data_IF_673704786663
#
_entry.id   IF_673704786663
#
_cell.length_a   1.000
_cell.length_b   1.000
_cell.length_c   1.000
_cell.angle_alpha   90.00
_cell.angle_beta   90.00
_cell.angle_gamma   90.00
#
_symmetry.space_group_name_H-M   'P 1'
#
loop_
_entity.id
_entity.type
_entity.pdbx_description
1 polymer ?
#
# COMPACT_ATOMS: atom_id res chain seq x y z
N UNK A 1 40.02 51.02 0.93
CA UNK A 1 40.29 50.70 -0.56
C UNK A 1 40.26 49.19 -0.37
N UNK A 2 40.54 48.75 -1.98
CA UNK A 2 40.26 47.21 -1.80
C UNK A 2 39.49 46.23 -1.35
N UNK A 3 39.11 45.47 -1.99
CA UNK A 3 38.57 45.27 -3.59
C UNK A 3 37.95 43.71 -3.68
N UNK A 4 37.32 44.03 -4.62
CA UNK A 4 35.98 43.27 -5.37
C UNK A 4 36.96 42.06 -5.73
N UNK A 5 36.21 40.63 -5.72
CA UNK A 5 36.16 39.53 -6.49
C UNK A 5 35.38 39.18 -7.23
N UNK A 6 35.42 39.17 -8.00
CA UNK A 6 34.71 38.16 -8.87
C UNK A 6 35.12 36.81 -9.48
N UNK A 7 33.94 35.53 -9.48
CA UNK A 7 33.88 34.38 -10.11
C UNK A 7 32.77 34.51 -10.44
N UNK A 8 31.61 34.41 -11.49
CA UNK A 8 31.60 33.35 -12.43
C UNK A 8 30.90 31.69 -12.19
N UNK A 9 30.09 31.84 -12.11
CA UNK A 9 29.09 31.62 -13.00
C UNK A 9 29.02 30.38 -13.59
N UNK A 10 28.38 29.41 -13.07
CA UNK A 10 27.92 27.97 -14.18
C UNK A 10 26.57 28.14 -13.49
N UNK A 11 25.49 28.84 -14.67
CA UNK A 11 24.14 28.17 -14.86
C UNK A 11 24.52 27.09 -15.34
N UNK A 12 23.44 26.08 -14.50
CA UNK A 12 22.93 24.58 -15.19
C UNK A 12 21.75 24.77 -16.24
N UNK A 13 21.98 25.27 -17.59
CA UNK A 13 20.57 25.05 -17.95
C UNK A 13 20.13 23.68 -18.15
N UNK A 14 18.21 24.25 -18.03
CA UNK A 14 18.20 23.10 -17.97
C UNK A 14 17.46 22.76 -19.34
N UNK A 15 18.15 21.63 -20.10
CA UNK A 15 17.79 21.36 -21.49
C UNK A 15 16.21 20.16 -21.69
N UNK A 16 15.33 21.00 -21.73
CA UNK A 16 14.08 20.63 -22.34
C UNK A 16 14.18 20.46 -23.64
N UNK A 17 14.84 19.19 -24.33
CA UNK A 17 14.41 18.61 -25.12
C UNK A 17 12.76 18.46 -25.38
N UNK A 18 12.27 19.22 -26.08
CA UNK A 18 10.86 19.05 -26.48
C UNK A 18 11.17 17.99 -27.86
N UNK A 19 10.36 17.28 -27.83
CA UNK A 19 10.98 16.33 -29.48
C UNK A 19 9.23 16.58 -30.02
N UNK A 20 8.73 17.60 -30.58
CA UNK A 20 7.63 17.59 -31.51
C UNK A 20 8.30 17.27 -33.00
N UNK A 21 7.32 16.38 -33.70
CA UNK A 21 7.67 15.85 -35.01
C UNK A 21 7.77 14.48 -35.10
N UNK A 22 6.98 13.91 -35.83
CA UNK A 22 5.88 14.47 -37.14
C UNK A 22 4.38 13.11 -37.10
N UNK A 23 3.49 14.87 -37.40
CA UNK A 23 2.57 13.51 -37.97
C UNK A 23 1.83 12.75 -38.85
N UNK A 24 1.64 11.77 -38.80
CA UNK A 24 0.94 10.44 -39.62
C UNK A 24 -0.38 9.96 -39.33
N UNK A 25 -1.20 9.96 -40.18
CA UNK A 25 -3.02 9.93 -39.89
C UNK A 25 -3.01 8.21 -39.37
N UNK A 26 -3.74 8.17 -38.95
CA UNK A 26 -5.23 7.46 -39.24
C UNK A 26 -5.98 6.40 -38.00
N UNK A 27 -7.23 7.13 -38.42
CA UNK A 27 -8.93 6.64 -38.03
C UNK A 27 -8.74 5.40 -36.97
N UNK A 28 -9.48 5.29 -36.18
CA UNK A 28 -10.02 3.56 -35.55
C UNK A 28 -10.75 3.88 -34.89
N UNK A 29 -12.09 4.45 -34.40
CA UNK A 29 -12.96 4.82 -33.19
C UNK A 29 -13.88 3.49 -33.91
N UNK A 30 -14.05 2.55 -32.53
CA UNK A 30 -15.08 1.81 -32.41
C UNK A 30 -15.27 0.75 -31.59
N UNK A 31 -15.91 0.47 -30.72
CA UNK A 31 -16.64 -0.44 -29.81
C UNK A 31 -17.94 -1.50 -30.84
N UNK A 32 -18.43 -2.72 -29.78
CA UNK A 32 -18.14 -3.77 -29.14
C UNK A 32 -18.32 -4.75 -30.00
N UNK A 33 -17.94 -6.02 -29.52
CA UNK A 33 -18.18 -7.22 -30.00
C UNK A 33 -19.62 -7.67 -30.02
N UNK A 34 -20.43 -7.21 -30.77
CA UNK A 34 -21.36 -8.08 -31.19
C UNK A 34 -21.35 -9.10 -32.29
N UNK A 35 -22.11 -9.86 -31.46
CA UNK A 35 -23.09 -11.37 -32.44
C UNK A 35 -22.93 -11.39 -33.88
N UNK A 36 -22.43 -11.78 -34.60
CA UNK A 36 -23.44 -12.04 -35.66
C UNK A 36 -22.83 -12.69 -37.08
N UNK A 37 -23.59 -14.01 -37.79
CA UNK A 37 -23.32 -14.88 -38.41
C UNK A 37 -22.00 -14.46 -39.95
N UNK A 38 -20.75 -15.54 -40.33
CA UNK A 38 -20.99 -15.48 -41.83
C UNK A 38 -20.67 -16.90 -42.17
N UNK A 39 -21.59 -17.21 -43.37
CA UNK A 39 -21.45 -17.95 -44.24
C UNK A 39 -20.04 -17.92 -45.19
N UNK A 40 -19.82 -19.25 -45.58
CA UNK A 40 -19.26 -19.46 -47.06
C UNK A 40 -17.58 -20.52 -46.48
N UNK A 41 -17.61 -21.35 -47.15
CA UNK A 41 -18.17 -22.17 -48.63
C UNK A 41 -17.43 -22.97 -49.00
N UNK A 42 -17.08 -24.57 -49.40
CA UNK A 42 -16.43 -25.17 -50.17
C UNK A 42 -15.51 -25.94 -49.50
N UNK A 43 -15.25 -27.04 -49.65
CA UNK A 43 -15.90 -28.12 -51.13
C UNK A 43 -15.37 -29.34 -50.78
N UNK A 44 -15.89 -30.76 -50.84
CA UNK A 44 -15.57 -31.83 -51.04
C UNK A 44 -16.19 -33.15 -50.94
N UNK A 45 -16.52 -34.14 -52.36
CA UNK A 45 -17.24 -34.98 -52.59
C UNK A 45 -16.13 -36.36 -51.89
N UNK A 46 -18.00 -37.24 -51.59
CA UNK A 46 -17.64 -38.74 -51.80
C UNK A 46 -18.93 -39.08 -50.70
N UNK A 47 -19.75 -39.65 -50.97
CA UNK A 47 -19.96 -40.76 -52.33
C UNK A 47 -21.07 -42.08 -51.95
N UNK A 48 -21.68 -42.18 -51.82
CA UNK A 48 -22.45 -43.45 -51.95
C UNK A 48 -23.07 -44.64 -50.54
N UNK A 49 -24.52 -44.84 -51.17
CA UNK A 49 -25.25 -45.86 -50.31
C UNK A 49 -26.24 -45.77 -50.01
N UNK A 50 -27.41 -45.35 -50.82
CA UNK A 50 -29.09 -45.35 -50.58
C UNK A 50 -29.24 -46.83 -50.11
N UNK A 51 -30.48 -46.92 -49.01
CA UNK A 51 -31.96 -47.83 -48.95
C UNK A 51 -32.22 -47.76 -47.70
N UNK A 52 -33.39 -46.91 -47.41
CA UNK A 52 -34.94 -47.84 -48.41
C UNK A 52 -35.17 -48.47 -46.89
N UNK A 53 -35.94 -48.40 -45.68
CA UNK A 53 -36.33 -48.99 -45.20
C UNK A 53 -37.52 -48.32 -44.04
N UNK A 54 -39.03 -48.09 -44.76
CA UNK A 54 -40.07 -48.17 -44.38
C UNK A 54 -40.73 -49.18 -43.71
N UNK A 55 -40.78 -49.79 -42.38
CA UNK A 55 -41.87 -50.62 -42.18
C UNK A 55 -41.51 -51.12 -40.30
N UNK A 56 -42.14 -50.63 -39.70
CA UNK A 56 -41.84 -51.55 -38.26
C UNK A 56 -42.58 -50.38 -37.24
N UNK A 57 -44.02 -50.35 -37.21
CA UNK A 57 -44.95 -50.69 -36.14
C UNK A 57 -44.98 -51.83 -35.53
N UNK A 58 -44.47 -51.76 -34.13
CA UNK A 58 -44.06 -53.06 -33.32
C UNK A 58 -43.84 -52.33 -31.76
N UNK A 59 -45.23 -51.56 -30.85
CA UNK A 59 -45.01 -52.23 -29.90
C UNK A 59 -44.61 -52.45 -28.69
N UNK A 60 -43.68 -51.90 -28.05
CA UNK A 60 -42.26 -52.32 -27.30
C UNK A 60 -41.79 -51.30 -26.86
N UNK A 61 -42.35 -50.66 -25.90
CA UNK A 61 -41.68 -49.22 -24.66
C UNK A 61 -40.80 -49.93 -24.24
N UNK A 62 -39.70 -50.23 -24.46
CA UNK A 62 -38.26 -50.21 -23.30
C UNK A 62 -37.98 -49.29 -22.47
N UNK A 63 -38.94 -48.88 -22.09
CA UNK A 63 -38.54 -47.91 -20.71
C UNK A 63 -37.49 -48.89 -20.18
N UNK A 64 -36.22 -48.32 -20.07
CA UNK A 64 -35.31 -48.66 -19.81
C UNK A 64 -35.70 -48.06 -18.30
N UNK A 65 -35.62 -49.47 -17.12
CA UNK A 65 -36.16 -49.45 -15.95
C UNK A 65 -35.97 -48.38 -15.43
N UNK A 66 -35.19 -47.47 -15.09
CA UNK A 66 -34.83 -46.05 -14.67
C UNK A 66 -35.86 -44.43 -14.97
N UNK A 67 -36.39 -44.65 -15.80
CA UNK A 67 -36.99 -43.25 -16.38
C UNK A 67 -38.25 -43.17 -16.28
N UNK A 68 -38.26 -41.72 -15.91
CA UNK A 68 -39.36 -40.75 -14.81
C UNK A 68 -39.81 -40.94 -13.69
N UNK A 69 -38.19 -40.63 -13.29
CA UNK A 69 -37.96 -39.92 -12.09
C UNK A 69 -37.13 -38.64 -12.51
N UNK A 70 -37.42 -37.86 -11.14
CA UNK A 70 -37.14 -36.46 -11.06
C UNK A 70 -35.79 -36.11 -11.31
N UNK A 71 -35.11 -34.99 -12.41
CA UNK A 71 -33.82 -35.17 -13.19
C UNK A 71 -32.70 -35.07 -11.38
N UNK A 72 -32.02 -35.44 -11.48
CA UNK A 72 -30.49 -35.57 -10.66
C UNK A 72 -29.18 -35.81 -11.42
N UNK A 73 -28.46 -34.29 -10.68
CA UNK A 73 -27.47 -34.36 -11.40
C UNK A 73 -26.33 -35.65 -11.72
N UNK A 74 -26.61 -35.96 -12.50
CA UNK A 74 -25.73 -36.98 -12.77
C UNK A 74 -25.13 -37.75 -14.13
N UNK A 75 -25.29 -36.36 -14.98
CA UNK A 75 -25.25 -37.10 -16.17
C UNK A 75 -26.02 -37.75 -17.05
N UNK A 76 -27.17 -37.93 -16.68
CA UNK A 76 -28.12 -39.10 -17.24
C UNK A 76 -29.42 -38.43 -17.40
N UNK A 77 -29.82 -38.54 -18.35
CA UNK A 77 -31.54 -38.20 -18.23
C UNK A 77 -32.45 -38.80 -18.42
N UNK A 78 -32.78 -38.68 -16.53
CA UNK A 78 -33.76 -39.50 -15.92
C UNK A 78 -34.99 -39.49 -15.79
N UNK A 79 -35.46 -38.45 -16.31
CA UNK A 79 -37.04 -38.16 -17.17
C UNK A 79 -37.08 -38.61 -18.63
N UNK A 80 -36.35 -38.67 -19.49
CA UNK A 80 -36.65 -39.10 -20.43
C UNK A 80 -36.59 -37.74 -21.68
N UNK A 81 -36.79 -37.09 -21.41
CA UNK A 81 -37.67 -35.92 -22.12
C UNK A 81 -36.74 -35.44 -23.36
N UNK A 82 -35.27 -35.99 -23.24
CA UNK A 82 -34.21 -35.87 -24.27
C UNK A 82 -33.02 -34.22 -23.94
N UNK A 83 -33.38 -33.93 -22.63
CA UNK A 83 -32.56 -32.95 -21.96
C UNK A 83 -31.38 -33.90 -20.80
N UNK A 84 -30.96 -33.11 -20.53
CA UNK A 84 -29.93 -34.02 -19.30
C UNK A 84 -29.47 -32.46 -18.45
N UNK A 85 -29.51 -33.57 -17.24
CA UNK A 85 -29.45 -32.80 -15.66
C UNK A 85 -30.47 -30.73 -15.74
N UNK A 86 -31.56 -30.83 -16.17
CA UNK A 86 -32.28 -30.00 -16.24
C UNK A 86 -33.19 -30.04 -14.84
N UNK A 87 -33.69 -28.85 -14.85
CA UNK A 87 -35.33 -28.78 -13.86
C UNK A 87 -34.55 -29.04 -12.14
N UNK A 88 -33.66 -29.38 -12.20
CA UNK A 88 -33.37 -30.17 -10.67
C UNK A 88 -33.84 -29.16 -9.62
N UNK A 89 -34.36 -29.73 -8.52
CA UNK A 89 -35.37 -29.05 -8.14
C UNK A 89 -34.04 -28.72 -6.48
N UNK A 90 -32.96 -29.13 -6.36
CA UNK A 90 -31.98 -29.24 -5.54
C UNK A 90 -31.02 -28.34 -5.78
N UNK A 91 -30.95 -27.51 -7.08
CA UNK A 91 -29.69 -26.54 -7.41
C UNK A 91 -30.41 -24.70 -7.60
N UNK A 92 -29.59 -24.02 -7.39
CA UNK A 92 -29.64 -22.56 -7.38
C UNK A 92 -29.81 -22.44 -5.86
N UNK A 93 -29.26 -23.04 -5.41
CA UNK A 93 -29.33 -22.93 -3.48
C UNK A 93 -27.86 -22.09 -3.10
N UNK A 94 -27.86 -21.04 -2.57
CA UNK A 94 -26.63 -20.83 -1.84
C UNK A 94 -26.03 -21.81 -1.51
N UNK A 95 -24.52 -21.63 -2.05
CA UNK A 95 -23.37 -22.44 -1.39
C UNK A 95 -22.01 -21.90 -0.78
N UNK A 96 -21.34 -22.70 -0.30
CA UNK A 96 -20.01 -22.21 -0.01
C UNK A 96 -18.95 -22.88 -1.24
N UNK A 97 -18.12 -21.80 -1.83
CA UNK A 97 -17.28 -22.20 -2.87
C UNK A 97 -15.84 -22.58 -3.02
N UNK A 98 -15.50 -22.53 -0.93
CA UNK A 98 -14.22 -22.62 -0.14
C UNK A 98 -13.45 -22.07 -0.78
N UNK A 99 -13.93 -20.65 -1.46
CA UNK A 99 -12.31 -19.66 -1.66
C UNK A 99 -12.17 -18.70 -0.80
N UNK A 100 -12.09 -17.90 -0.62
CA UNK A 100 -11.86 -16.64 0.77
C UNK A 100 -12.32 -15.33 0.00
N UNK A 101 -12.50 -14.22 0.74
CA UNK A 101 -13.34 -13.61 1.13
C UNK A 101 -14.65 -13.04 -0.06
N UNK A 102 -14.88 -12.35 -0.88
CA UNK A 102 -16.20 -11.86 -1.46
C UNK A 102 -16.78 -13.41 -2.20
N UNK A 103 -15.43 -13.80 -2.54
CA UNK A 103 -15.74 -14.68 -3.62
C UNK A 103 -16.21 -16.75 -2.81
N UNK A 104 -16.06 -16.64 -1.48
CA UNK A 104 -16.69 -17.84 -0.73
C UNK A 104 -17.98 -18.02 -0.84
N UNK A 105 -18.88 -17.01 -0.96
CA UNK A 105 -20.38 -17.06 -1.83
C UNK A 105 -20.63 -17.50 -3.00
N UNK A 106 -21.74 -18.50 -3.12
CA UNK A 106 -21.99 -19.18 -4.38
C UNK A 106 -23.61 -19.45 -4.73
N UNK A 107 -23.58 -19.91 -6.01
CA UNK A 107 -24.67 -20.75 -6.03
C UNK A 107 -24.75 -22.34 -6.70
N UNK A 108 -25.36 -22.82 -6.47
CA UNK A 108 -24.95 -24.80 -6.10
C UNK A 108 -25.53 -24.48 -8.50
N UNK A 109 -24.76 -24.93 -8.89
CA UNK A 109 -25.38 -25.70 -10.65
C UNK A 109 -24.81 -27.27 -10.62
N UNK A 110 -24.78 -27.58 -12.01
CA UNK A 110 -24.97 -28.82 -12.62
C UNK A 110 -23.98 -28.23 -13.51
N UNK A 111 -23.10 -29.04 -13.27
CA UNK A 111 -22.25 -29.40 -15.30
C UNK A 111 -21.31 -30.93 -14.78
N UNK A 112 -21.75 -31.44 -16.35
CA UNK A 112 -21.19 -32.77 -16.51
C UNK A 112 -21.51 -33.51 -15.48
N UNK A 113 -23.09 -33.30 -15.19
CA UNK A 113 -23.46 -34.44 -13.69
C UNK A 113 -22.60 -34.37 -12.75
N UNK A 114 -21.78 -33.19 -12.32
CA UNK A 114 -21.44 -32.92 -11.05
C UNK A 114 -22.31 -31.81 -10.43
N UNK A 115 -22.34 -31.58 -9.36
CA UNK A 115 -22.74 -30.29 -8.14
C UNK A 115 -21.34 -29.57 -8.37
N UNK A 116 -21.24 -28.40 -8.49
CA UNK A 116 -20.56 -27.23 -8.34
C UNK A 116 -20.97 -26.29 -7.76
N UNK A 117 -20.19 -25.56 -6.67
CA UNK A 117 -20.66 -24.18 -6.36
C UNK A 117 -19.70 -23.27 -7.10
N UNK A 118 -20.90 -22.36 -8.01
CA UNK A 118 -20.07 -21.10 -8.57
C UNK A 118 -20.57 -20.00 -8.24
N UNK A 119 -19.25 -19.02 -7.93
CA UNK A 119 -19.07 -18.03 -6.88
C UNK A 119 -20.10 -16.78 -7.66
N UNK A 120 -20.89 -16.08 -6.79
CA UNK A 120 -22.02 -15.05 -7.56
C UNK A 120 -21.48 -13.56 -7.49
N UNK A 121 -20.30 -13.41 -6.80
CA UNK A 121 -19.29 -12.02 -6.43
C UNK A 121 -18.62 -12.58 -7.81
N UNK A 122 -18.57 -10.73 -8.85
CA UNK A 122 -16.71 -11.15 -10.03
C UNK A 122 -16.36 -10.45 -8.99
N UNK A 123 -14.85 -11.22 -9.48
CA UNK A 123 -13.69 -10.37 -9.19
C UNK A 123 -13.24 -8.88 -9.00
N UNK A 124 -13.14 -7.90 -8.42
CA UNK A 124 -12.87 -6.85 -8.68
C UNK A 124 -11.40 -6.74 -8.21
N UNK A 125 -10.68 -5.61 -8.00
CA UNK A 125 -9.83 -5.18 -7.85
C UNK A 125 -9.58 -4.94 -6.24
N UNK A 126 -8.54 -5.53 -5.31
CA UNK A 126 -8.46 -5.24 -3.61
C UNK A 126 -8.74 -3.81 -3.41
N UNK A 127 -9.22 -3.85 -2.35
CA UNK A 127 -9.95 -2.91 -1.57
C UNK A 127 -9.26 -3.58 0.09
N UNK A 128 -8.41 -2.40 0.78
CA UNK A 128 -8.03 -2.79 2.08
C UNK A 128 -9.07 -2.94 3.75
N UNK A 129 -9.40 -3.83 2.93
CA UNK A 129 -10.68 -4.43 3.90
C UNK A 129 -11.05 -5.96 4.76
N UNK A 130 -9.82 -6.46 4.43
CA UNK A 130 -9.49 -7.81 4.85
C UNK A 130 -10.21 -9.04 4.58
N UNK A 131 -10.63 -9.09 3.37
CA UNK A 131 -11.48 -9.78 2.46
C UNK A 131 -10.80 -10.09 1.00
N UNK A 132 -10.10 -11.40 0.13
CA UNK A 132 -10.36 -11.36 -1.24
C UNK A 132 -11.46 -10.45 -1.75
N UNK A 133 -10.92 -9.86 -2.61
CA UNK A 133 -11.84 -9.00 -3.35
C UNK A 133 -11.97 -9.71 -5.07
N UNK A 134 -10.23 -9.61 -5.01
CA UNK A 134 -9.97 -10.52 -6.60
C UNK A 134 -10.39 -12.00 -6.97
N UNK A 135 -10.37 -12.49 -6.07
CA UNK A 135 -10.31 -14.11 -6.15
C UNK A 135 -9.24 -14.65 -5.86
N UNK A 136 -7.88 -13.78 -5.70
CA UNK A 136 -6.79 -14.75 -6.02
C UNK A 136 -6.27 -15.88 -4.95
N UNK A 137 -7.21 -15.69 -4.69
CA UNK A 137 -6.43 -16.50 -2.87
C UNK A 137 -5.45 -15.85 -2.08
N UNK A 138 -5.22 -13.96 -2.47
CA UNK A 138 -4.44 -13.79 -1.22
C UNK A 138 -5.67 -12.81 -0.73
N UNK A 139 -5.58 -12.16 0.33
CA UNK A 139 -6.25 -11.26 1.27
C UNK A 139 -5.68 -9.77 1.32
N UNK A 140 -5.67 -8.57 0.76
CA UNK A 140 -5.31 -7.60 0.80
C UNK A 140 -3.66 -7.58 0.02
N UNK A 141 -3.49 -7.92 -1.13
CA UNK A 141 -2.16 -7.77 -1.62
C UNK A 141 -1.87 -6.68 -2.38
N UNK A 142 -0.51 -6.27 -2.56
CA UNK A 142 0.10 -4.83 -3.24
C UNK A 142 -0.49 -3.51 -2.24
N UNK A 143 -0.42 -3.37 -1.27
CA UNK A 143 -1.20 -2.53 -0.41
C UNK A 143 -2.13 -1.37 -0.93
N UNK A 144 -3.37 -2.02 -0.73
CA UNK A 144 -4.36 -1.56 -1.96
C UNK A 144 -4.97 -0.49 -1.02
N UNK A 145 -4.95 0.84 -1.59
CA UNK A 145 -5.21 2.13 -1.05
C UNK A 145 -4.40 2.76 -0.20
N UNK A 146 -3.14 2.27 -0.16
CA UNK A 146 -1.66 3.02 0.68
C UNK A 146 -1.15 3.23 -0.57
N UNK A 147 -0.23 4.40 -0.02
CA UNK A 147 1.12 5.07 -0.67
C UNK A 147 0.93 6.91 -0.47
N UNK A 148 -0.88 7.08 -0.27
CA UNK A 148 -1.11 8.15 0.01
C UNK A 148 -0.39 8.97 1.20
N UNK A 149 -0.60 10.04 1.14
CA UNK A 149 -0.35 11.05 2.03
C UNK A 149 -1.82 10.86 3.35
N UNK A 150 -0.79 10.54 4.77
CA UNK A 150 -1.63 10.55 5.54
C UNK A 150 -1.44 11.45 6.92
N UNK A 151 -2.46 12.24 7.57
CA UNK A 151 -2.02 12.10 9.12
C UNK A 151 -1.75 10.94 10.32
N UNK A 152 -1.14 11.03 10.83
CA UNK A 152 -0.64 9.98 12.08
C UNK A 152 -1.35 9.97 13.17
N UNK A 153 -2.16 11.33 13.30
CA UNK A 153 -2.09 11.49 14.36
C UNK A 153 -1.41 12.14 15.58
N UNK A 154 0.12 11.98 14.99
CA UNK A 154 0.97 12.04 16.38
C UNK A 154 1.63 14.17 16.26
N UNK A 155 2.32 14.44 16.88
CA UNK A 155 2.63 15.72 16.71
C UNK A 155 3.57 16.29 15.85
N UNK A 156 3.99 17.54 15.85
CA UNK A 156 5.49 17.94 14.90
C UNK A 156 5.56 17.12 13.58
N UNK A 157 6.98 16.88 13.52
CA UNK A 157 7.61 16.26 12.18
C UNK A 157 7.30 15.09 11.81
N UNK A 158 6.11 14.13 13.35
CA UNK A 158 5.79 12.84 12.65
C UNK A 158 4.37 12.86 12.62
N UNK A 159 3.77 13.80 12.71
CA UNK A 159 2.31 14.19 12.02
C UNK A 159 1.88 13.45 9.96
N UNK A 160 3.26 13.65 9.68
CA UNK A 160 2.74 13.21 8.23
C UNK A 160 3.39 11.81 7.76
N UNK A 161 2.66 11.46 7.25
CA UNK A 161 2.94 9.83 6.69
C UNK A 161 2.45 9.55 5.62
N UNK A 162 2.23 8.18 5.78
CA UNK A 162 2.19 7.00 4.19
C UNK A 162 0.93 6.52 4.28
N UNK A 163 -0.16 6.06 3.95
CA UNK A 163 -1.21 4.95 4.28
C UNK A 163 -0.49 4.07 3.98
N UNK A 164 -0.96 2.77 4.82
CA UNK A 164 -0.43 1.22 4.58
C UNK A 164 -1.52 0.32 4.93
N UNK A 165 -2.14 -0.52 4.10
CA UNK A 165 -3.05 -1.29 4.11
C UNK A 165 -2.29 -2.60 5.46
N UNK A 166 -2.67 -2.76 6.39
CA UNK A 166 -2.33 -3.12 7.82
C UNK A 166 -3.28 -4.13 8.17
N UNK A 167 -3.63 -6.02 8.36
CA UNK A 167 -4.74 -6.27 8.31
C UNK A 167 -6.16 -6.11 8.11
N UNK A 168 -6.45 -5.51 6.82
CA UNK A 168 -8.29 -5.40 7.12
C UNK A 168 -8.14 -3.90 6.78
N UNK A 169 -7.07 -3.04 6.90
CA UNK A 169 -7.49 -1.74 7.37
C UNK A 169 -6.20 -0.52 7.03
N UNK A 170 -6.51 0.40 6.11
CA UNK A 170 -5.74 1.18 6.32
C UNK A 170 -5.07 2.11 7.58
N UNK A 171 -4.10 2.39 7.81
CA UNK A 171 -3.44 2.72 9.01
C UNK A 171 -2.30 3.76 8.30
N UNK A 172 -1.90 4.82 9.23
CA UNK A 172 -0.94 5.72 8.43
C UNK A 172 0.20 5.36 9.39
N UNK A 173 1.51 5.29 8.34
CA UNK A 173 2.54 4.75 8.76
C UNK A 173 3.29 6.42 9.01
N UNK A 174 3.97 6.80 10.34
CA UNK A 174 4.41 8.03 10.49
C UNK A 174 6.00 8.31 9.03
N UNK A 175 6.25 9.26 8.24
CA UNK A 175 7.37 9.36 7.81
C UNK A 175 8.40 9.57 8.86
N UNK A 176 8.53 10.02 9.83
CA UNK A 176 9.46 10.48 10.92
C UNK A 176 9.55 9.62 12.07
N UNK A 177 9.94 8.57 12.46
CA UNK A 177 9.79 8.37 13.86
C UNK A 177 10.29 9.36 15.19
N UNK A 178 9.32 9.24 16.23
CA UNK A 178 9.62 9.69 17.59
C UNK A 178 11.23 9.49 17.84
N UNK A 179 11.93 10.69 18.35
CA UNK A 179 13.43 10.41 18.83
C UNK A 179 13.91 11.27 19.95
N UNK A 180 14.51 11.48 20.67
CA UNK A 180 14.31 12.28 21.86
C UNK A 180 14.38 13.85 21.53
N UNK A 181 14.18 14.07 22.37
CA UNK A 181 14.15 16.37 22.35
C UNK A 181 15.51 16.69 21.54
N UNK A 182 15.63 17.66 20.65
CA UNK A 182 17.08 18.27 20.39
C UNK A 182 16.67 19.95 20.77
N UNK A 183 16.99 19.81 22.08
CA UNK A 183 17.01 21.40 22.61
C UNK A 183 17.48 22.46 21.67
N UNK A 184 16.38 23.49 21.55
CA UNK A 184 16.64 24.74 21.30
C UNK A 184 16.51 24.76 19.87
N UNK A 185 16.12 23.62 19.21
CA UNK A 185 15.71 24.00 17.92
C UNK A 185 14.14 24.54 17.22
N UNK A 186 13.19 24.20 18.17
CA UNK A 186 11.96 24.73 18.31
C UNK A 186 10.55 23.60 17.56
N UNK A 187 11.40 22.48 17.48
CA UNK A 187 10.94 21.58 16.88
C UNK A 187 10.67 20.14 17.86
N UNK A 188 9.32 19.91 18.06
CA UNK A 188 8.94 18.49 18.91
C UNK A 188 9.58 17.07 18.39
N UNK A 189 10.24 16.68 18.39
CA UNK A 189 11.35 15.85 17.58
C UNK A 189 10.79 14.42 18.39
N UNK A 190 10.09 14.48 19.62
CA UNK A 190 9.84 13.15 20.41
C UNK A 190 8.21 12.94 20.24
N UNK A 191 7.35 14.36 18.97
CA UNK A 191 6.26 14.01 18.73
C UNK A 191 5.35 13.77 19.96
N UNK A 192 5.55 14.71 21.34
CA UNK A 192 4.42 14.28 22.54
C UNK A 192 3.49 15.41 22.46
N UNK A 193 3.96 16.76 22.07
CA UNK A 193 3.13 17.60 22.13
C UNK A 193 3.34 18.73 22.73
N UNK A 194 4.92 18.49 22.94
CA UNK A 194 5.46 20.03 23.58
C UNK A 194 6.60 19.86 23.00
N UNK A 195 7.53 20.99 23.12
CA UNK A 195 8.59 21.55 22.26
C UNK A 195 9.80 21.83 23.18
N UNK A 196 10.83 21.29 22.93
CA UNK A 196 12.03 21.77 23.84
C UNK A 196 11.85 21.31 25.07
N UNK A 197 11.20 20.22 25.86
CA UNK A 197 11.19 19.48 26.64
C UNK A 197 11.80 18.24 27.29
N UNK A 198 11.96 18.01 28.35
CA UNK A 198 12.86 17.49 28.80
C UNK A 198 14.60 17.44 28.83
N UNK A 199 14.77 18.52 28.24
CA UNK A 199 16.19 19.55 27.87
C UNK A 199 16.62 19.92 28.94
N UNK A 200 17.46 18.48 29.66
CA UNK A 200 18.04 18.74 31.22
C UNK A 200 19.26 19.44 30.73
N UNK A 201 18.65 20.89 30.89
CA UNK A 201 19.54 22.28 31.28
C UNK A 201 19.97 22.86 29.68
N UNK A 202 19.17 24.07 29.08
CA UNK A 202 20.01 25.42 29.07
C UNK A 202 21.06 25.49 29.79
N UNK A 203 22.36 25.81 29.05
CA UNK A 203 23.37 25.66 29.97
C UNK A 203 23.09 26.31 31.26
N UNK A 204 23.44 25.43 32.36
CA UNK A 204 23.21 25.86 33.73
C UNK A 204 23.80 27.56 33.98
N UNK A 205 22.62 28.19 34.38
CA UNK A 205 23.31 29.40 34.15
C UNK A 205 24.40 29.95 35.71
N UNK A 206 25.69 30.08 34.85
CA UNK A 206 26.91 29.95 35.48
C UNK A 206 26.37 30.25 37.15
N UNK A 207 26.52 30.02 37.87
CA UNK A 207 26.77 30.13 39.98
C UNK A 207 26.67 31.17 39.99
N UNK A 208 27.48 32.14 39.48
CA UNK A 208 28.08 33.72 39.13
C UNK A 208 28.57 33.71 37.72
N UNK A 209 28.86 34.98 37.88
CA UNK A 209 29.42 35.86 36.54
C UNK A 209 31.16 35.72 36.81
N UNK A 210 31.40 34.76 35.39
CA UNK A 210 33.48 34.35 34.92
C UNK A 210 34.18 35.39 35.27
N UNK A 211 33.57 36.67 35.30
CA UNK A 211 34.34 37.71 35.36
C UNK A 211 34.79 38.06 36.80
N UNK A 212 33.93 37.35 37.76
CA UNK A 212 34.28 37.75 39.16
C UNK A 212 34.92 36.35 39.93
N UNK A 213 36.04 36.30 40.97
CA UNK A 213 36.25 35.47 41.24
C UNK A 213 34.97 34.70 42.04
N UNK A 214 35.26 33.43 42.34
CA UNK A 214 34.17 32.60 43.37
C UNK A 214 34.28 31.68 43.41
N UNK A 215 33.17 30.89 43.63
CA UNK A 215 33.06 28.99 43.69
C UNK A 215 33.65 28.50 42.47
N UNK A 216 33.70 27.24 41.90
CA UNK A 216 34.23 26.44 41.07
C UNK A 216 32.40 26.73 40.26
N UNK A 217 32.64 27.47 38.99
CA UNK A 217 32.00 27.15 37.59
C UNK A 217 31.88 25.82 37.24
N UNK A 218 30.42 25.20 36.43
CA UNK A 218 30.72 24.45 35.82
C UNK A 218 30.80 24.09 34.54
N UNK A 219 31.76 23.68 33.93
CA UNK A 219 32.20 23.58 32.39
C UNK A 219 30.85 23.75 31.17
N UNK A 220 29.41 23.36 32.06
CA UNK A 220 28.81 23.34 30.82
C UNK A 220 27.82 24.57 31.11
N UNK A 221 28.24 25.29 31.88
CA UNK A 221 27.49 26.83 32.40
C UNK A 221 28.00 27.77 31.41
N UNK A 222 28.26 27.97 30.53
CA UNK A 222 28.71 28.66 29.31
C UNK A 222 30.10 28.29 28.19
N UNK A 223 29.99 28.58 27.34
CA UNK A 223 30.69 27.75 26.46
C UNK A 223 32.50 28.52 26.64
N UNK A 224 32.44 29.87 27.54
CA UNK A 224 33.85 30.68 27.51
C UNK A 224 34.07 29.39 28.75
N UNK A 225 33.36 29.20 29.66
CA UNK A 225 33.71 28.69 30.72
C UNK A 225 34.45 27.23 30.71
N UNK A 226 34.03 26.70 29.71
CA UNK A 226 34.32 25.25 29.21
C UNK A 226 36.03 25.84 28.65
N UNK A 227 36.05 27.05 28.00
CA UNK A 227 37.39 26.93 26.97
C UNK A 227 38.24 27.36 28.76
N UNK A 228 37.92 28.00 29.58
CA UNK A 228 38.70 28.20 30.75
C UNK A 228 39.30 27.05 31.35
N UNK A 229 37.92 25.94 31.93
CA UNK A 229 38.39 24.72 32.23
C UNK A 229 38.93 23.85 31.41
N UNK A 230 39.16 23.95 30.37
CA UNK A 230 39.98 22.80 29.62
C UNK A 230 41.77 23.38 29.86
N UNK A 231 41.77 25.02 29.58
CA UNK A 231 43.05 25.70 29.96
C UNK A 231 43.74 24.98 31.64
N UNK A 232 42.49 25.30 32.61
CA UNK A 232 43.01 24.70 34.15
C UNK A 232 42.13 24.19 34.16
N UNK A 233 42.05 22.65 34.79
CA UNK A 233 41.27 21.94 35.52
C UNK A 233 40.66 22.30 36.67
N UNK A 234 41.40 23.24 37.64
CA UNK A 234 41.36 23.41 38.81
C UNK A 234 40.18 24.80 38.94
N UNK A 235 40.29 25.51 38.13
CA UNK A 235 38.71 26.37 38.01
C UNK A 235 37.90 25.87 38.25
N UNK A 236 37.34 24.79 37.72
CA UNK A 236 35.89 24.20 37.61
C UNK A 236 36.09 22.92 38.66
N UNK A 237 37.12 22.75 39.47
CA UNK A 237 37.19 21.50 40.33
C UNK A 237 37.61 22.09 41.79
N UNK A 238 38.41 23.02 42.14
CA UNK A 238 38.92 23.95 43.22
C UNK A 238 37.93 25.13 43.76
N UNK A 239 38.27 26.02 43.01
CA UNK A 239 37.77 27.40 42.82
C UNK A 239 38.24 28.36 41.79
N UNK A 240 37.34 29.48 41.28
CA UNK A 240 37.34 30.66 40.26
C UNK A 240 37.99 31.56 40.54
N UNK A 241 39.39 31.35 40.94
CA UNK A 241 40.50 32.53 41.33
C UNK A 241 40.60 33.27 40.40
N UNK A 242 41.66 34.72 40.78
CA UNK A 242 42.13 35.59 39.77
C UNK A 242 42.99 35.39 39.07
N UNK A 243 43.27 34.09 38.91
CA UNK A 243 44.18 33.29 37.43
C UNK A 243 43.03 32.95 36.82
N UNK A 244 41.63 32.20 36.91
CA UNK A 244 40.78 31.69 35.96
C UNK A 244 40.06 32.94 35.75
N UNK A 245 39.82 33.87 36.55
CA UNK A 245 39.42 35.14 35.99
C UNK A 245 40.52 36.36 35.18
N UNK A 246 41.98 36.10 35.07
CA UNK A 246 42.94 36.63 34.22
C UNK A 246 42.65 35.38 32.62
N UNK A 247 42.23 34.55 33.06
CA UNK A 247 42.21 33.73 31.65
C UNK A 247 40.64 34.08 31.26
N UNK A 248 39.61 34.31 32.12
CA UNK A 248 38.40 34.52 31.44
C UNK A 248 38.22 35.75 30.69
N UNK A 249 39.11 37.07 31.16
CA UNK A 249 39.59 38.26 30.50
C UNK A 249 39.70 38.12 28.94
N UNK A 250 40.82 36.73 28.69
CA UNK A 250 41.00 36.78 26.85
C UNK A 250 39.84 35.67 26.40
N UNK A 251 38.98 35.22 26.99
CA UNK A 251 38.14 33.93 26.29
C UNK A 251 36.66 34.47 27.12
N UNK A 252 36.17 35.32 28.22
CA UNK A 252 35.12 35.66 28.64
C UNK A 252 34.84 37.05 27.58
N UNK A 253 35.54 38.00 27.33
CA UNK A 253 35.44 39.62 27.47
C UNK A 253 35.27 40.15 28.21
N UNK A 254 35.66 39.80 29.46
CA UNK A 254 35.70 40.12 30.85
C UNK A 254 35.67 41.88 30.62
N UNK A 255 35.49 42.49 31.44
CA UNK A 255 35.89 44.28 31.23
C UNK A 255 37.03 44.21 32.41
#
# INVERSE_FOLDING_TARGET
MMGEWWFRGWAATIATTVLAGAAGCAQGTTPPVGFEQASGGGGGAGGGGGSGGEGGGGEGGGMSPACGIPEVCNGVDDDCDGLVDEDIASLGGPCDTKLFGVCGVGVSGCDGGQVFCVPTNQPTPEVCDGLDNNCDGVIDEDDPGGGAACDSGLFGPCAAGTAVCMSGALTCSPAVLPVGELCDDGVDNNCDGDVDEGCSAAPPVCAHDPCVAGGPLDPLCDPCVNAVCVIDKTCCKASWDVFCVGTAQVHCACP
#
